data_IF_933021618182
#
_entry.id   IF_933021618182
#
_cell.length_a   1.000
_cell.length_b   1.000
_cell.length_c   1.000
_cell.angle_alpha   90.00
_cell.angle_beta   90.00
_cell.angle_gamma   90.00
#
_symmetry.space_group_name_H-M   'P 1'
#
loop_
_entity.id
_entity.type
_entity.pdbx_description
1 polymer ?
#
# COMPACT_ATOMS: atom_id res chain seq x y z
N UNK A 1 -14.36 -9.49 6.77
CA UNK A 1 -13.66 -10.71 7.48
C UNK A 1 -11.81 -10.28 6.76
N UNK A 2 -10.96 -10.46 7.13
CA UNK A 2 -9.53 -9.44 6.53
C UNK A 2 -9.17 -10.83 5.87
N UNK A 3 -8.44 -10.71 4.70
CA UNK A 3 -7.42 -11.23 4.16
C UNK A 3 -6.39 -11.04 4.25
N UNK A 4 -5.01 -12.04 3.92
CA UNK A 4 -3.92 -11.66 4.30
C UNK A 4 -3.62 -11.39 3.10
N UNK A 5 -2.57 -10.60 3.32
CA UNK A 5 -2.30 -9.71 1.66
C UNK A 5 -0.58 -10.02 1.47
N UNK A 6 0.37 -10.10 0.05
CA UNK A 6 1.60 -10.66 0.16
C UNK A 6 1.51 -10.24 -1.05
N UNK A 7 2.69 -9.01 -1.90
CA UNK A 7 2.72 -8.82 -3.01
C UNK A 7 4.28 -9.38 -2.85
N UNK A 8 5.13 -9.80 -4.64
CA UNK A 8 6.27 -10.28 -4.41
C UNK A 8 6.46 -9.34 -6.19
N UNK A 9 7.65 -9.02 -5.99
CA UNK A 9 8.57 -9.14 -7.24
C UNK A 9 9.29 -9.94 -7.80
N UNK A 10 9.14 -9.92 -8.69
CA UNK A 10 9.34 -11.85 -10.07
C UNK A 10 10.19 -10.92 -11.09
N UNK A 11 10.72 -11.43 -11.45
CA UNK A 11 11.51 -11.57 -13.18
C UNK A 11 10.81 -11.40 -14.19
N UNK A 12 9.75 -12.61 -13.80
CA UNK A 12 9.03 -12.98 -15.18
C UNK A 12 7.78 -13.56 -14.74
N UNK A 13 6.45 -12.25 -15.24
CA UNK A 13 5.10 -13.10 -14.93
C UNK A 13 4.64 -13.97 -15.31
N UNK A 14 5.40 -14.45 -16.66
CA UNK A 14 4.60 -16.14 -17.10
C UNK A 14 4.84 -17.39 -16.77
N UNK A 15 6.93 -16.91 -16.12
CA UNK A 15 6.78 -18.43 -15.48
C UNK A 15 6.51 -18.30 -13.82
N UNK A 16 6.12 -17.18 -13.18
CA UNK A 16 5.83 -17.24 -12.02
C UNK A 16 3.91 -17.78 -11.80
N UNK A 17 3.61 -17.04 -13.27
CA UNK A 17 1.97 -17.83 -12.97
C UNK A 17 2.03 -19.03 -13.50
N UNK A 18 2.78 -19.73 -14.34
CA UNK A 18 2.85 -21.20 -14.10
C UNK A 18 3.24 -21.87 -12.96
N UNK A 19 4.14 -21.40 -12.45
CA UNK A 19 4.11 -21.47 -10.56
C UNK A 19 2.95 -21.68 -10.06
N UNK A 20 2.65 -20.31 -10.04
CA UNK A 20 1.82 -20.28 -8.51
C UNK A 20 0.23 -20.91 -8.94
N UNK A 21 -0.12 -20.94 -10.37
CA UNK A 21 -1.58 -20.99 -10.46
C UNK A 21 -1.50 -22.68 -10.61
N UNK A 22 -0.22 -23.84 -10.39
CA UNK A 22 -0.21 -25.45 -9.69
C UNK A 22 -0.07 -25.08 -8.70
N UNK A 23 0.93 -24.09 -7.46
CA UNK A 23 0.63 -24.24 -6.31
C UNK A 23 -0.75 -24.20 -5.80
N UNK A 24 -1.50 -22.70 -6.47
CA UNK A 24 -2.54 -22.79 -5.50
C UNK A 24 -4.06 -23.50 -6.39
N UNK A 25 -3.35 -24.33 -7.29
CA UNK A 25 -4.65 -25.25 -8.18
C UNK A 25 -6.02 -24.06 -8.44
N UNK A 26 -5.16 -23.01 -9.13
CA UNK A 26 -6.57 -21.62 -8.92
C UNK A 26 -5.74 -20.51 -10.20
N UNK A 27 -6.52 -20.04 -11.07
CA UNK A 27 -6.05 -19.26 -12.33
C UNK A 27 -5.72 -18.05 -11.40
N UNK A 28 -5.21 -17.03 -11.66
CA UNK A 28 -4.93 -15.33 -11.29
C UNK A 28 -6.49 -15.13 -11.54
N UNK A 29 -7.02 -14.24 -10.47
CA UNK A 29 -8.33 -13.27 -10.63
C UNK A 29 -8.03 -12.19 -11.73
N UNK A 30 -6.44 -11.70 -11.33
CA UNK A 30 -6.26 -10.97 -12.28
C UNK A 30 -5.17 -11.23 -12.87
N UNK A 31 -5.20 -10.83 -14.53
CA UNK A 31 -3.67 -10.84 -15.45
C UNK A 31 -3.19 -9.95 -16.26
N UNK A 32 -2.10 -9.34 -15.88
CA UNK A 32 -1.36 -8.12 -17.08
C UNK A 32 -0.14 -8.89 -17.52
N UNK A 33 0.36 -8.51 -18.55
CA UNK A 33 1.79 -7.98 -18.97
C UNK A 33 2.44 -8.03 -17.58
N UNK A 34 2.43 -7.22 -16.65
CA UNK A 34 3.62 -7.01 -15.20
C UNK A 34 3.03 -7.54 -14.03
N UNK A 35 1.91 -7.77 -14.54
CA UNK A 35 0.82 -8.38 -12.91
C UNK A 35 0.12 -9.36 -12.98
N UNK A 36 0.28 -9.92 -11.72
CA UNK A 36 -0.86 -11.33 -12.03
C UNK A 36 -1.18 -10.90 -10.14
N UNK A 37 -2.75 -11.34 -10.05
CA UNK A 37 -2.82 -11.30 -8.53
C UNK A 37 -4.14 -12.79 -8.32
N UNK A 38 -3.65 -13.39 -7.41
CA UNK A 38 -4.32 -14.08 -7.03
C UNK A 38 -5.81 -14.32 -5.78
N UNK A 39 -7.47 -14.36 -5.60
CA UNK A 39 -7.43 -14.47 -4.52
C UNK A 39 -8.64 -15.56 -3.79
N UNK A 40 -7.94 -16.10 -2.92
CA UNK A 40 -8.00 -17.70 -2.41
C UNK A 40 -8.62 -17.78 -1.06
N UNK A 41 -9.51 -18.40 -1.11
CA UNK A 41 -10.44 -18.21 -0.18
C UNK A 41 -10.02 -18.90 1.07
N UNK A 42 -9.47 -20.42 0.78
CA UNK A 42 -8.41 -21.43 1.54
C UNK A 42 -7.48 -21.38 1.13
N UNK A 43 -6.57 -21.28 1.89
CA UNK A 43 -6.60 -19.84 3.24
C UNK A 43 -6.95 -19.20 2.54
N UNK A 44 -7.38 -17.85 3.20
CA UNK A 44 -7.96 -16.33 2.83
C UNK A 44 -6.70 -15.28 2.46
N UNK A 45 -6.20 -15.81 1.21
CA UNK A 45 -5.18 -14.92 0.91
C UNK A 45 -5.68 -13.82 -0.80
N UNK A 46 -4.91 -12.82 -0.45
CA UNK A 46 -4.86 -11.91 -1.66
C UNK A 46 -3.32 -12.22 -1.88
N UNK A 47 -2.97 -12.88 -3.07
CA UNK A 47 -1.21 -12.60 -3.43
C UNK A 47 -1.09 -12.24 -5.03
N UNK A 48 -0.36 -11.32 -5.18
CA UNK A 48 -0.01 -10.61 -6.13
C UNK A 48 1.46 -10.55 -6.45
N UNK A 49 1.80 -10.55 -7.81
CA UNK A 49 3.20 -10.37 -8.25
C UNK A 49 3.28 -9.76 -9.44
N UNK A 50 4.43 -8.71 -9.03
CA UNK A 50 4.67 -7.94 -10.36
C UNK A 50 6.12 -7.72 -10.68
N UNK A 51 6.38 -7.31 -11.97
CA UNK A 51 7.56 -6.78 -12.41
C UNK A 51 8.11 -5.22 -12.33
N UNK A 52 7.23 -4.64 -11.68
CA UNK A 52 7.53 -3.19 -11.63
C UNK A 52 8.38 -3.33 -9.54
N UNK A 53 9.30 -3.03 -10.09
CA UNK A 53 10.35 -2.89 -8.85
C UNK A 53 11.58 -3.43 -8.27
N UNK A 54 11.93 -3.50 -7.51
CA UNK A 54 13.35 -3.78 -7.30
C UNK A 54 13.75 -5.63 -7.63
N UNK A 55 14.26 -5.97 -6.72
CA UNK A 55 15.61 -7.42 -6.91
C UNK A 55 13.34 -8.12 -6.36
N UNK A 56 13.99 -9.20 -7.41
CA UNK A 56 12.72 -10.19 -6.70
C UNK A 56 12.70 -11.10 -5.30
N UNK A 57 11.87 -10.73 -4.67
CA UNK A 57 11.36 -11.29 -3.50
C UNK A 57 9.96 -10.50 -2.94
N UNK A 58 9.99 -10.19 -1.04
CA UNK A 58 8.86 -9.42 -0.23
C UNK A 58 8.97 -8.26 -1.27
N UNK A 59 8.04 -7.92 -1.78
CA UNK A 59 7.74 -6.31 -1.45
C UNK A 59 7.39 -5.85 -0.80
N UNK A 60 5.97 -6.32 0.09
CA UNK A 60 5.52 -5.96 0.94
C UNK A 60 4.64 -7.04 1.33
N UNK A 61 3.98 -7.04 2.70
CA UNK A 61 2.62 -7.88 3.50
C UNK A 61 1.64 -7.17 3.73
N UNK A 62 0.37 -7.56 3.92
CA UNK A 62 -0.51 -6.60 4.64
C UNK A 62 -2.27 -7.60 4.96
N UNK A 63 -2.93 -6.53 4.86
CA UNK A 63 -4.49 -7.05 4.87
C UNK A 63 -5.16 -6.19 4.09
N UNK A 64 -5.59 -7.21 2.94
CA UNK A 64 -6.91 -5.99 2.77
C UNK A 64 -8.82 -6.51 3.75
N UNK A 65 -9.11 -5.58 3.83
CA UNK A 65 -10.52 -5.40 4.61
C UNK A 65 -11.81 -6.02 3.77
N UNK A 66 -12.86 -6.51 3.96
CA UNK A 66 -14.17 -6.16 3.11
C UNK A 66 -14.94 -4.82 3.49
N UNK A 67 -14.26 -3.71 4.32
CA UNK A 67 -15.10 -2.66 4.48
C UNK A 67 -13.71 -1.37 4.71
N UNK A 68 -14.90 -0.21 4.94
CA UNK A 68 -14.01 1.00 6.06
C UNK A 68 -13.68 0.42 7.44
N UNK A 69 -14.73 0.23 7.93
CA UNK A 69 -15.15 -0.55 9.20
C UNK A 69 -13.30 -1.37 9.78
N UNK A 70 -13.30 -2.24 9.28
CA UNK A 70 -12.14 -3.33 9.18
C UNK A 70 -10.95 -2.53 9.05
N UNK A 71 -10.84 -1.65 7.70
CA UNK A 71 -9.77 -0.74 7.99
C UNK A 71 -9.54 0.30 9.10
N UNK A 72 -10.50 1.06 9.27
CA UNK A 72 -10.32 1.66 10.80
C UNK A 72 -9.55 1.04 11.68
N UNK A 73 -10.69 -0.31 12.53
CA UNK A 73 -10.02 -1.27 13.35
C UNK A 73 -8.72 -1.32 13.39
N UNK A 74 -7.87 -1.33 12.53
CA UNK A 74 -6.84 -2.41 12.22
C UNK A 74 -5.98 -0.95 12.27
N UNK A 75 -6.20 0.41 11.73
CA UNK A 75 -5.57 1.72 12.35
C UNK A 75 -5.52 2.29 13.77
N UNK A 76 -6.70 1.48 14.43
CA UNK A 76 -6.81 2.05 15.75
C UNK A 76 -5.88 1.42 16.51
N UNK A 77 -6.28 -0.24 16.07
CA UNK A 77 -4.95 -1.02 16.47
C UNK A 77 -3.44 -0.75 16.65
N UNK A 78 -3.49 -0.48 15.77
CA UNK A 78 -1.78 0.36 15.51
C UNK A 78 -1.52 1.55 16.25
N UNK A 79 -2.58 2.33 16.49
CA UNK A 79 -2.35 3.48 17.05
C UNK A 79 -1.77 3.25 18.89
N UNK A 80 -3.45 2.01 19.40
CA UNK A 80 -3.11 1.49 20.34
C UNK A 80 -2.01 1.17 20.85
N UNK A 81 -1.35 0.72 20.06
CA UNK A 81 0.01 -0.03 19.99
C UNK A 81 1.62 0.72 19.86
N UNK A 82 1.37 2.12 19.89
CA UNK A 82 1.99 3.59 19.81
C UNK A 82 3.04 3.16 18.37
N UNK A 83 2.44 2.40 17.13
CA UNK A 83 2.81 2.12 16.03
C UNK A 83 2.90 3.41 15.27
N UNK A 84 4.29 3.74 14.23
CA UNK A 84 3.83 4.99 13.03
C UNK A 84 3.07 4.18 12.14
N UNK A 85 2.39 4.79 12.09
CA UNK A 85 1.22 5.24 10.68
C UNK A 85 1.37 5.62 9.73
N UNK A 86 1.46 5.21 8.20
CA UNK A 86 1.69 6.30 7.35
C UNK A 86 0.54 6.24 7.00
N UNK A 87 -0.57 7.06 6.98
CA UNK A 87 -1.99 7.17 5.79
C UNK A 87 -1.47 7.81 4.62
N UNK A 88 -1.88 7.00 3.66
CA UNK A 88 -1.76 7.38 1.98
C UNK A 88 -2.77 7.74 1.58
N UNK A 89 -4.43 7.35 2.22
CA UNK A 89 -5.48 7.91 2.03
C UNK A 89 -6.06 6.84 0.89
N UNK A 90 -6.89 7.67 -0.15
CA UNK A 90 -7.20 6.73 -1.56
C UNK A 90 -6.07 6.82 -2.35
N UNK A 91 -5.88 5.80 -2.86
CA UNK A 91 -4.64 5.34 -3.65
C UNK A 91 -5.05 4.71 -5.14
N UNK A 92 -4.45 5.31 -6.38
CA UNK A 92 -4.82 4.55 -7.93
C UNK A 92 -3.43 3.22 -7.73
N UNK A 93 -2.97 2.05 -7.50
CA UNK A 93 -2.43 1.25 -7.47
C UNK A 93 -2.37 -0.37 -8.07
N UNK A 94 -1.94 -1.40 -8.64
CA UNK A 94 -1.84 -2.11 -8.83
C UNK A 94 -2.95 -2.89 -9.71
N UNK A 95 -3.59 -1.75 -10.24
CA UNK A 95 -5.06 -1.88 -10.94
C UNK A 95 -6.35 -1.70 -10.11
N UNK A 96 -6.26 -0.78 -8.73
CA UNK A 96 -6.91 -0.40 -8.13
C UNK A 96 -7.43 0.71 -7.67
N UNK A 97 -7.97 0.77 -6.78
CA UNK A 97 -8.00 2.45 -6.22
C UNK A 97 -8.54 1.97 -4.89
N UNK A 98 -8.02 2.44 -3.67
CA UNK A 98 -8.11 1.77 -2.19
C UNK A 98 -7.98 2.87 -1.82
N UNK A 99 -8.38 2.69 -0.38
CA UNK A 99 -8.11 3.56 0.75
C UNK A 99 -7.22 2.98 1.39
N UNK A 100 -5.89 3.51 2.14
CA UNK A 100 -5.31 2.34 2.62
C UNK A 100 -4.35 3.20 3.62
N UNK A 101 -3.48 2.68 4.66
CA UNK A 101 -2.39 3.12 5.15
C UNK A 101 -1.33 2.05 5.54
N UNK A 102 0.07 2.57 5.60
CA UNK A 102 1.11 1.33 5.99
C UNK A 102 1.90 1.27 7.03
N UNK A 103 2.29 0.40 7.62
CA UNK A 103 2.86 0.22 8.87
C UNK A 103 4.27 -0.34 8.46
N UNK A 104 5.90 -0.59 9.06
CA UNK A 104 7.13 -0.78 8.66
C UNK A 104 7.37 -2.05 10.76
N UNK A 105 8.02 -3.23 9.91
CA UNK A 105 7.96 -4.08 11.01
C UNK A 105 9.43 -3.86 11.61
N UNK A 106 9.79 -4.43 13.09
CA UNK A 106 10.96 -4.32 13.08
C UNK A 106 12.52 -4.37 12.44
N UNK A 107 11.90 -5.11 11.35
CA UNK A 107 13.11 -5.50 10.07
C UNK A 107 13.26 -4.60 8.93
N UNK A 108 11.81 -4.06 8.62
CA UNK A 108 11.98 -3.02 8.11
C UNK A 108 11.12 -3.55 7.25
N UNK A 109 10.45 -4.44 6.75
CA UNK A 109 9.37 -4.96 5.79
C UNK A 109 8.00 -4.10 5.97
N UNK A 110 7.71 -3.83 4.67
CA UNK A 110 6.51 -2.86 4.81
C UNK A 110 4.93 -3.51 5.09
N UNK A 111 4.22 -3.01 5.56
CA UNK A 111 2.82 -3.47 5.64
C UNK A 111 1.41 -3.29 5.28
N UNK A 112 1.16 -3.23 4.23
CA UNK A 112 0.05 -2.24 3.46
C UNK A 112 -1.59 -2.90 4.52
N UNK A 113 -1.93 -1.96 5.13
CA UNK A 113 -3.45 -2.53 4.91
C UNK A 113 -4.60 -1.38 4.19
N UNK A 114 -5.62 -2.00 3.42
CA UNK A 114 -6.32 -1.55 2.29
C UNK A 114 -7.50 -2.10 2.69
N UNK A 115 -8.65 -1.29 1.92
CA UNK A 115 -9.91 -1.56 1.57
C UNK A 115 -9.80 -1.04 -0.10
N UNK A 116 -10.30 -1.64 -1.18
CA UNK A 116 -10.42 -1.85 -2.38
C UNK A 116 -11.47 -1.32 -2.22
N UNK A 117 -11.69 -0.25 -3.44
CA UNK A 117 -12.79 0.77 -3.92
C UNK A 117 -13.72 0.03 -5.37
N UNK A 118 -12.53 0.13 -5.77
CA UNK A 118 -12.69 -0.58 -7.38
C UNK A 118 -11.69 -0.67 -8.24
N UNK A 119 -11.71 -1.24 -9.57
CA UNK A 119 -10.81 -1.75 -10.19
C UNK A 119 -10.42 -0.51 -10.97
N UNK A 120 -9.17 0.10 -11.78
CA UNK A 120 -8.94 0.34 -12.71
C UNK A 120 -8.09 -0.23 -13.98
N UNK A 121 -8.50 0.14 -15.00
CA UNK A 121 -7.68 -0.77 -16.41
C UNK A 121 -6.62 0.13 -16.54
N UNK A 122 -5.51 0.35 -15.62
CA UNK A 122 -4.25 0.96 -15.15
C UNK A 122 -3.45 0.81 -14.11
N UNK A 123 -1.94 0.33 -14.23
CA UNK A 123 -1.36 -0.05 -12.82
C UNK A 123 -1.67 1.50 -11.63
N UNK A 124 -1.60 2.46 -12.34
CA UNK A 124 -1.60 3.48 -11.34
C UNK A 124 -2.10 4.33 -12.25
N UNK A 125 -2.90 5.72 -11.19
CA UNK A 125 -3.42 6.68 -11.99
C UNK A 125 -3.13 7.67 -10.85
N UNK A 126 -2.90 9.05 -10.95
CA UNK A 126 -2.94 10.07 -10.49
C UNK A 126 -4.45 9.93 -9.90
N UNK A 127 -4.83 9.82 -8.45
CA UNK A 127 -5.87 10.70 -8.11
C UNK A 127 -6.03 12.15 -8.03
N UNK A 128 -6.51 12.63 -9.09
CA UNK A 128 -6.67 14.20 -8.77
C UNK A 128 -6.97 14.76 -7.63
N UNK A 129 -6.09 15.18 -6.43
CA UNK A 129 -7.21 15.90 -5.61
C UNK A 129 -7.82 16.50 -5.82
N UNK A 130 -9.44 16.97 -5.38
CA UNK A 130 -9.99 17.87 -5.71
C UNK A 130 -9.63 19.27 -5.12
N UNK A 131 -9.94 20.01 -6.43
CA UNK A 131 -8.64 21.51 -6.03
C UNK A 131 -9.08 22.12 -5.08
N UNK A 132 -8.14 22.40 -4.03
CA UNK A 132 -8.86 23.22 -3.00
C UNK A 132 -8.93 24.33 -3.53
N UNK A 133 -10.42 24.98 -3.55
CA UNK A 133 -11.11 26.25 -3.59
C UNK A 133 -9.80 27.41 -2.76
N UNK A 134 -8.94 27.97 -4.22
CA UNK A 134 -8.02 28.93 -3.29
C UNK A 134 -9.00 30.08 -2.97
N UNK A 135 -9.01 29.96 -1.28
CA UNK A 135 -9.28 31.35 -1.23
C UNK A 135 -8.10 32.35 -1.23
N UNK A 136 -8.31 33.58 -1.83
CA UNK A 136 -7.51 34.38 -2.40
C UNK A 136 -7.68 35.22 -1.11
N UNK A 137 -6.64 35.85 -0.40
CA UNK A 137 -6.31 36.97 0.29
C UNK A 137 -6.39 36.52 2.42
N UNK A 138 -4.58 36.45 2.83
CA UNK A 138 -5.08 36.71 3.97
C UNK A 138 -3.32 37.45 4.29
N UNK A 139 -3.36 38.33 4.76
CA UNK A 139 -1.59 39.37 4.50
C UNK A 139 -0.85 38.45 5.86
N UNK A 140 0.57 38.56 5.47
CA UNK A 140 1.69 38.08 6.35
C UNK A 140 1.92 38.90 7.95
N UNK A 141 1.81 37.77 8.70
CA UNK A 141 2.13 38.20 9.79
C UNK A 141 3.52 37.39 10.51
N UNK A 142 4.19 38.19 11.29
CA UNK A 142 5.40 38.27 11.59
C UNK A 142 5.89 37.07 12.16
N UNK A 143 7.48 36.75 12.07
CA UNK A 143 8.33 36.47 12.69
C UNK A 143 8.10 35.54 14.44
N UNK A 144 8.45 34.52 14.95
CA UNK A 144 8.71 34.13 16.19
C UNK A 144 9.65 33.24 16.08
N UNK A 145 10.86 33.49 16.71
CA UNK A 145 11.68 32.47 16.95
C UNK A 145 11.54 31.87 18.11
N UNK A 146 11.76 30.46 17.73
CA UNK A 146 11.41 29.24 18.69
C UNK A 146 12.79 28.27 18.49
N UNK A 147 13.64 28.33 19.51
CA UNK A 147 14.69 27.76 20.03
C UNK A 147 14.23 26.32 19.78
N UNK A 148 15.48 25.56 19.35
CA UNK A 148 15.59 23.90 19.20
C UNK A 148 15.63 23.05 20.66
N UNK A 149 14.65 22.12 20.64
CA UNK A 149 14.69 21.37 21.89
C UNK A 149 15.47 19.89 20.98
N UNK A 150 16.57 19.42 21.73
CA UNK A 150 17.47 18.54 21.23
C UNK A 150 16.92 17.06 21.47
N UNK A 151 16.17 16.53 20.74
CA UNK A 151 15.93 14.85 20.53
C UNK A 151 16.02 14.52 19.14
N UNK A 152 17.13 13.17 18.89
CA UNK A 152 17.52 12.70 18.14
C UNK A 152 16.35 12.08 17.42
N UNK A 153 16.03 12.67 16.06
CA UNK A 153 14.98 12.18 15.21
C UNK A 153 15.97 11.31 14.26
N UNK A 154 15.38 10.49 14.52
CA UNK A 154 16.71 8.63 13.11
C UNK A 154 15.94 9.50 11.95
N UNK A 155 15.95 9.85 10.96
CA UNK A 155 15.58 9.87 9.41
C UNK A 155 15.37 8.73 9.01
N UNK A 156 14.71 8.08 8.91
CA UNK A 156 14.73 6.95 8.03
C UNK A 156 14.68 7.46 6.31
N UNK A 157 15.22 6.88 5.14
CA UNK A 157 15.02 7.75 4.23
C UNK A 157 13.95 6.89 3.39
N UNK A 158 12.82 7.55 3.55
CA UNK A 158 11.39 6.56 2.77
C UNK A 158 12.12 6.33 1.33
N UNK A 159 12.66 5.36 0.60
CA UNK A 159 12.79 5.64 -0.88
C UNK A 159 11.60 6.29 -1.47
N UNK A 160 11.33 7.11 -1.94
CA UNK A 160 9.66 7.61 -2.31
C UNK A 160 9.98 6.93 -3.68
N UNK A 161 10.77 5.69 -4.38
CA UNK A 161 10.64 5.03 -5.27
C UNK A 161 10.45 4.02 -5.52
N UNK A 162 9.24 3.44 -4.43
CA UNK A 162 8.68 1.91 -3.99
C UNK A 162 7.24 1.92 -4.21
N UNK A 163 6.83 2.56 -4.78
CA UNK A 163 5.32 3.13 -4.81
C UNK A 163 5.04 3.33 -6.13
N UNK A 164 4.54 2.81 -6.82
CA UNK A 164 3.85 2.43 -8.18
C UNK A 164 4.95 2.94 -9.25
#
# INVERSE_FOLDING_TARGET
MKRFHVHLHVDSIDASVAFYSKLFAAEPARLEGDYAKWMLDDPRINFAISTRGGKPGIDHLGFQTDNDEELAELKERAAAADMAVHSEGTASCCYAVSSKHWLTDPQGVPWEQFHTLGDIPVFSQRVAEPAAASACCAPAAASAVATPVSGKAVAIPLNAAACC
#
